data_IF_125258984002
#
_entry.id   IF_125258984002
#
_cell.length_a   1.000
_cell.length_b   1.000
_cell.length_c   1.000
_cell.angle_alpha   90.00
_cell.angle_beta   90.00
_cell.angle_gamma   90.00
#
_symmetry.space_group_name_H-M   'P 1'
#
loop_
_entity.id
_entity.type
_entity.pdbx_description
1 polymer ?
#
# COMPACT_ATOMS: atom_id res chain seq x y z
N UNK A 1 -3.00 46.99 -19.91
CA UNK A 1 -3.78 46.12 -18.40
C UNK A 1 -4.94 46.41 -18.55
N UNK A 2 -5.02 44.73 -19.14
CA UNK A 2 -6.26 43.99 -18.75
C UNK A 2 -6.21 43.24 -18.06
N UNK A 3 -7.14 43.57 -16.75
CA UNK A 3 -7.19 41.84 -15.88
C UNK A 3 -8.06 40.73 -16.22
N UNK A 4 -6.84 39.62 -16.52
CA UNK A 4 -7.60 38.20 -16.51
C UNK A 4 -8.18 37.88 -15.75
N UNK A 5 -9.59 38.11 -15.12
CA UNK A 5 -10.03 37.32 -13.45
C UNK A 5 -9.93 35.61 -13.93
N UNK A 6 -9.19 35.44 -13.33
CA UNK A 6 -9.29 33.72 -13.73
C UNK A 6 -9.84 33.02 -12.98
N UNK A 7 -11.26 32.46 -13.72
CA UNK A 7 -12.77 31.47 -12.74
C UNK A 7 -12.32 30.61 -12.60
N UNK A 8 -12.19 29.95 -11.16
CA UNK A 8 -11.63 28.50 -10.63
C UNK A 8 -13.29 27.95 -10.94
N UNK A 9 -12.80 27.34 -11.89
CA UNK A 9 -13.69 26.32 -11.82
C UNK A 9 -13.88 25.18 -10.52
N UNK A 10 -14.54 25.35 -9.65
CA UNK A 10 -14.31 24.24 -8.59
C UNK A 10 -15.77 23.08 -9.09
N UNK A 11 -14.97 22.32 -9.92
CA UNK A 11 -15.87 21.00 -10.27
C UNK A 11 -15.93 20.39 -8.78
N UNK A 12 -17.11 20.40 -8.23
CA UNK A 12 -18.18 19.57 -7.29
C UNK A 12 -18.37 18.36 -8.14
N UNK A 13 -17.04 17.40 -8.08
CA UNK A 13 -17.57 16.17 -8.20
C UNK A 13 -18.61 15.56 -6.61
N UNK A 14 -19.18 15.54 -6.77
CA UNK A 14 -19.99 14.67 -6.11
C UNK A 14 -19.53 13.36 -5.53
N UNK A 15 -19.67 12.90 -4.59
CA UNK A 15 -19.05 11.92 -4.28
C UNK A 15 -19.62 10.90 -4.08
N UNK A 16 -19.36 9.88 -5.18
CA UNK A 16 -20.16 8.79 -5.19
C UNK A 16 -19.49 7.84 -3.91
N UNK A 17 -19.81 8.02 -2.63
CA UNK A 17 -19.67 7.13 -1.36
C UNK A 17 -20.21 5.88 -1.78
N UNK A 18 -19.54 5.18 -2.39
CA UNK A 18 -20.13 3.32 -1.74
C UNK A 18 -19.83 2.97 -0.05
N UNK A 19 -21.17 2.64 0.35
CA UNK A 19 -21.28 2.61 1.76
C UNK A 19 -19.72 1.21 1.98
N UNK A 20 -19.45 1.78 2.73
CA UNK A 20 -18.08 0.70 3.47
C UNK A 20 -19.05 -0.85 4.08
N UNK A 21 -18.64 -1.63 3.28
CA UNK A 21 -19.22 -2.68 3.67
C UNK A 21 -18.40 -3.32 4.74
N UNK A 22 -19.68 -4.01 5.86
CA UNK A 22 -18.47 -4.44 7.21
C UNK A 22 -18.30 -5.39 6.73
N UNK A 23 -16.61 -5.69 6.64
CA UNK A 23 -16.32 -6.93 6.44
C UNK A 23 -16.30 -7.83 7.38
N UNK A 24 -17.08 -9.13 6.73
CA UNK A 24 -17.51 -10.31 7.18
C UNK A 24 -16.56 -11.66 6.84
N UNK A 25 -15.45 -12.02 7.74
CA UNK A 25 -14.49 -12.17 7.62
C UNK A 25 -15.46 -13.54 8.37
N UNK A 26 -16.28 -13.79 8.97
CA UNK A 26 -16.91 -14.99 9.63
C UNK A 26 -16.78 -16.23 8.73
N UNK A 27 -16.64 -16.26 7.38
CA UNK A 27 -16.93 -17.44 6.62
C UNK A 27 -15.29 -18.24 6.51
N UNK A 28 -14.26 -17.25 7.19
CA UNK A 28 -12.68 -17.45 6.90
C UNK A 28 -12.34 -18.38 7.57
N UNK A 29 -11.07 -19.16 7.06
CA UNK A 29 -10.37 -19.87 8.50
C UNK A 29 -9.51 -19.55 9.35
N UNK A 30 -9.13 -20.26 10.24
CA UNK A 30 -7.79 -18.98 10.74
C UNK A 30 -6.54 -18.86 9.96
N UNK A 31 -5.96 -19.44 8.98
CA UNK A 31 -5.03 -19.21 7.57
C UNK A 31 -5.76 -18.06 7.32
N UNK A 32 -6.37 -17.88 6.67
CA UNK A 32 -7.24 -17.07 5.74
C UNK A 32 -7.37 -15.90 6.37
N UNK A 33 -7.82 -15.63 7.37
CA UNK A 33 -7.65 -14.60 8.72
C UNK A 33 -6.44 -13.77 8.38
N UNK A 34 -5.76 -14.82 9.04
CA UNK A 34 -4.06 -14.46 9.40
C UNK A 34 -3.30 -13.53 7.97
N UNK A 35 -3.75 -14.35 7.14
CA UNK A 35 -3.21 -14.21 5.44
C UNK A 35 -3.68 -12.43 5.45
N UNK A 36 -5.29 -12.46 5.27
CA UNK A 36 -5.97 -11.05 5.13
C UNK A 36 -5.32 -9.98 6.04
N UNK A 37 -5.36 -10.04 7.09
CA UNK A 37 -4.56 -9.46 8.31
C UNK A 37 -3.07 -8.84 8.01
N UNK A 38 -2.21 -9.79 7.49
CA UNK A 38 -0.93 -10.03 6.88
C UNK A 38 -1.01 -8.64 5.09
N UNK A 39 -1.61 -9.14 4.42
CA UNK A 39 -1.87 -8.37 3.40
C UNK A 39 -2.07 -6.95 3.66
N UNK A 40 -3.10 -6.70 4.57
CA UNK A 40 -3.46 -5.79 4.40
C UNK A 40 -2.75 -4.92 5.19
N UNK A 41 -1.84 -4.94 6.68
CA UNK A 41 -0.53 -4.67 7.61
C UNK A 41 0.48 -3.99 6.53
N UNK A 42 0.86 -5.02 5.34
CA UNK A 42 1.95 -5.25 3.95
C UNK A 42 1.81 -3.66 3.36
N UNK A 43 0.64 -4.10 2.80
CA UNK A 43 0.44 -2.74 1.65
C UNK A 43 0.26 -1.66 2.41
N UNK A 44 -0.36 -1.37 3.91
CA UNK A 44 -0.46 -0.36 4.55
C UNK A 44 1.00 0.22 5.14
N UNK A 45 1.87 -0.58 5.33
CA UNK A 45 3.13 -0.47 5.08
C UNK A 45 4.17 0.70 4.40
N UNK A 46 4.08 -0.23 3.21
CA UNK A 46 4.32 0.27 1.59
C UNK A 46 3.36 1.91 1.34
N UNK A 47 2.17 1.99 1.37
CA UNK A 47 1.74 3.31 1.18
C UNK A 47 2.15 4.37 2.61
N UNK A 48 2.51 3.80 3.70
CA UNK A 48 2.96 4.79 4.78
C UNK A 48 4.61 5.39 4.31
N UNK A 49 5.41 4.30 3.57
CA UNK A 49 6.29 4.78 3.18
C UNK A 49 6.35 5.72 2.04
N UNK A 50 4.91 5.83 1.07
CA UNK A 50 5.07 6.53 -0.19
C UNK A 50 4.56 7.71 0.50
N UNK A 51 3.84 8.10 1.47
CA UNK A 51 3.46 8.96 2.46
C UNK A 51 5.03 9.95 2.71
N UNK A 52 5.69 9.14 3.29
CA UNK A 52 7.17 9.19 4.05
C UNK A 52 7.55 10.19 2.84
N UNK A 53 7.78 9.19 1.60
CA UNK A 53 8.16 10.12 0.27
C UNK A 53 8.33 11.56 -0.03
N UNK A 54 6.70 11.52 -0.12
CA UNK A 54 6.42 13.60 -0.24
C UNK A 54 6.71 14.26 1.30
N UNK A 55 6.73 13.25 2.35
CA UNK A 55 6.84 14.31 3.33
C UNK A 55 8.47 14.68 3.51
N UNK A 56 9.73 13.88 2.45
CA UNK A 56 11.07 13.89 2.04
C UNK A 56 11.30 14.39 1.17
N UNK A 57 10.47 14.46 0.26
CA UNK A 57 10.73 15.41 -0.88
C UNK A 57 10.21 16.96 -0.58
N UNK A 58 8.78 17.19 0.20
CA UNK A 58 8.77 18.71 1.13
C UNK A 58 9.82 18.74 1.73
N UNK A 59 9.90 18.20 2.57
CA UNK A 59 10.59 18.82 4.04
C UNK A 59 12.26 18.89 3.74
N UNK A 60 12.52 18.26 2.59
CA UNK A 60 14.60 18.67 2.12
C UNK A 60 14.14 19.03 0.80
N UNK A 61 13.39 19.50 0.00
CA UNK A 61 12.95 20.36 -1.25
C UNK A 61 13.97 19.39 -2.42
N UNK A 62 13.62 17.95 -2.59
CA UNK A 62 14.38 16.96 -2.61
C UNK A 62 13.58 17.36 -4.56
N UNK A 63 14.45 17.23 -5.23
CA UNK A 63 14.22 17.38 -6.67
C UNK A 63 13.01 15.67 -7.26
N UNK A 64 12.29 16.34 -8.09
CA UNK A 64 11.09 14.96 -8.16
C UNK A 64 11.92 15.33 -10.07
N UNK A 65 11.78 14.26 -10.87
CA UNK A 65 12.15 14.26 -11.95
C UNK A 65 10.92 12.90 -12.24
N UNK A 66 10.17 13.33 -13.07
CA UNK A 66 8.48 12.42 -13.81
C UNK A 66 7.69 12.68 -12.90
N UNK A 67 6.68 11.50 -12.47
CA UNK A 67 5.82 11.47 -11.76
C UNK A 67 6.09 11.24 -10.75
N UNK A 68 5.30 12.19 -9.38
CA UNK A 68 5.88 12.39 -7.88
C UNK A 68 5.17 11.10 -7.43
N UNK A 69 3.78 10.49 -7.91
CA UNK A 69 3.70 9.37 -7.04
C UNK A 69 4.62 8.46 -7.35
N UNK A 70 5.16 8.25 -8.51
CA UNK A 70 5.90 6.85 -8.96
C UNK A 70 6.96 7.12 -8.34
N UNK A 71 7.95 8.39 -8.20
CA UNK A 71 8.85 8.92 -7.27
C UNK A 71 8.96 8.38 -6.11
N UNK A 72 7.78 8.85 -5.38
CA UNK A 72 7.14 8.14 -4.16
C UNK A 72 7.07 6.44 -3.91
N UNK A 73 6.87 5.29 -4.53
CA UNK A 73 6.69 4.21 -5.07
C UNK A 73 7.77 3.91 -5.05
N UNK A 74 8.79 4.35 -5.68
CA UNK A 74 10.53 4.51 -5.93
C UNK A 74 11.20 3.91 -4.65
N UNK A 75 10.85 5.22 -3.61
CA UNK A 75 11.68 5.42 -2.72
C UNK A 75 10.78 4.35 -1.63
N UNK A 76 9.44 3.84 -1.76
CA UNK A 76 9.23 3.16 -0.87
C UNK A 76 9.70 1.65 -0.84
N UNK A 77 9.62 1.34 -1.88
CA UNK A 77 10.26 0.14 -2.52
C UNK A 77 11.69 0.19 -2.73
N UNK A 78 12.80 1.38 -2.30
CA UNK A 78 14.04 1.30 -2.25
C UNK A 78 14.29 1.20 -1.00
N UNK A 79 13.26 1.89 0.09
CA UNK A 79 13.66 2.13 1.68
C UNK A 79 13.25 0.35 2.38
N UNK A 80 12.06 -0.34 1.68
CA UNK A 80 12.28 -1.39 2.20
C UNK A 80 12.93 -2.37 1.87
N UNK A 81 13.82 -2.35 0.46
CA UNK A 81 14.18 -3.34 0.05
C UNK A 81 15.50 -3.35 0.95
N UNK A 82 16.22 -2.03 1.28
CA UNK A 82 17.66 -1.57 2.04
C UNK A 82 17.62 -2.46 3.57
N UNK A 83 16.02 -2.67 3.62
CA UNK A 83 16.06 -3.34 5.46
C UNK A 83 16.74 -4.88 5.17
N UNK A 84 16.61 -5.34 3.77
CA UNK A 84 17.17 -6.41 3.73
C UNK A 84 17.00 -7.32 4.67
N UNK A 85 15.39 -7.65 4.98
CA UNK A 85 14.56 -9.17 5.21
C UNK A 85 13.64 -9.79 4.67
N UNK A 86 13.38 -11.03 5.33
CA UNK A 86 12.51 -11.45 4.37
C UNK A 86 10.86 -10.82 5.02
N UNK A 87 10.43 -10.19 6.11
CA UNK A 87 9.54 -9.56 6.27
C UNK A 87 9.60 -8.25 5.59
N UNK A 88 10.04 -7.80 5.10
CA UNK A 88 10.11 -6.53 3.87
C UNK A 88 10.34 -7.16 3.06
N UNK A 89 10.68 -8.17 1.94
CA UNK A 89 10.75 -8.92 1.03
C UNK A 89 8.91 -9.50 0.44
N UNK A 90 8.62 -9.88 1.68
CA UNK A 90 7.09 -10.13 1.69
C UNK A 90 6.48 -8.80 1.83
N UNK A 91 6.40 -7.70 2.50
CA UNK A 91 5.89 -6.58 2.01
C UNK A 91 5.53 -5.83 0.54
N UNK A 92 7.09 -6.14 -0.01
CA UNK A 92 7.38 -5.80 -1.13
C UNK A 92 6.26 -6.71 -2.22
N UNK A 93 6.38 -7.96 -2.37
CA UNK A 93 5.74 -9.00 -2.92
C UNK A 93 3.90 -8.77 -2.33
N UNK A 94 3.72 -8.32 -1.31
CA UNK A 94 1.97 -8.22 -0.94
C UNK A 94 1.49 -7.10 -1.84
N UNK A 95 2.69 -5.49 -1.46
CA UNK A 95 2.85 -4.63 -2.40
C UNK A 95 2.33 -4.40 -3.99
N UNK A 96 3.21 -5.41 -4.83
CA UNK A 96 3.27 -5.16 -5.85
C UNK A 96 1.99 -5.88 -6.20
N UNK A 97 1.32 -7.13 -5.48
CA UNK A 97 0.18 -7.82 -5.36
C UNK A 97 -1.24 -6.84 -5.02
N UNK A 98 -1.44 -5.96 -4.45
CA UNK A 98 -1.81 -4.86 -4.04
C UNK A 98 -2.37 -4.04 -5.12
N UNK A 99 -1.03 -3.85 -5.69
CA UNK A 99 -1.68 -2.96 -6.87
C UNK A 99 -1.95 -3.47 -8.26
N UNK A 100 -2.42 -4.93 -8.32
CA UNK A 100 -2.83 -6.08 -9.38
C UNK A 100 -4.10 -5.76 -8.60
N UNK A 101 -4.61 -5.59 -7.51
CA UNK A 101 -5.65 -6.11 -6.86
C UNK A 101 -6.55 -4.90 -7.31
N UNK A 102 -5.67 -3.70 -7.08
CA UNK A 102 -6.88 -2.41 -6.89
C UNK A 102 -6.59 -1.76 -8.48
N UNK A 103 -6.15 -2.24 -9.33
CA UNK A 103 -6.62 -2.14 -10.69
C UNK A 103 -7.47 -3.16 -11.34
N UNK A 104 -7.28 -3.98 -10.55
CA UNK A 104 -8.75 -4.89 -11.26
C UNK A 104 -10.41 -4.18 -10.41
N UNK A 105 -9.72 -4.03 -9.34
CA UNK A 105 -11.27 -3.89 -8.68
C UNK A 105 -11.91 -2.39 -8.82
N UNK A 106 -10.72 -1.21 -9.45
CA UNK A 106 -11.21 0.28 -9.71
C UNK A 106 -10.44 0.19 -11.14
N UNK A 107 -10.74 -1.15 -11.97
CA UNK A 107 -10.70 -0.54 -13.29
C UNK A 107 -9.97 0.22 -13.63
N UNK A 108 -8.41 0.33 -13.41
CA UNK A 108 -7.19 1.38 -13.47
C UNK A 108 -7.12 0.80 -15.11
N UNK A 109 -6.67 2.24 -15.51
CA UNK A 109 -6.40 1.76 -17.65
C UNK A 109 -7.71 1.69 -17.99
N UNK A 110 -9.27 1.81 -17.38
CA UNK A 110 -10.46 1.66 -18.20
C UNK A 110 -10.74 2.63 -18.53
N UNK A 111 -10.96 4.01 -18.50
CA UNK A 111 -10.92 5.14 -18.97
C UNK A 111 -10.22 6.56 -19.31
N UNK A 112 -10.15 7.06 -20.30
CA UNK A 112 -9.47 8.11 -20.93
C UNK A 112 -8.25 8.74 -19.76
N UNK A 113 -9.54 9.03 -18.70
CA UNK A 113 -8.47 10.14 -17.66
C UNK A 113 -7.33 9.46 -16.72
N UNK A 114 -7.27 8.40 -17.10
CA UNK A 114 -6.47 7.21 -16.31
C UNK A 114 -4.88 7.16 -16.94
N UNK A 115 -5.37 7.56 -18.19
CA UNK A 115 -3.81 7.64 -19.19
C UNK A 115 -3.20 9.37 -19.14
N UNK A 116 -3.99 10.30 -18.09
CA UNK A 116 -3.41 11.46 -17.82
C UNK A 116 -3.47 11.66 -16.42
N UNK A 117 -3.59 10.56 -15.50
CA UNK A 117 -3.80 10.72 -14.04
C UNK A 117 -1.91 10.85 -13.78
N UNK A 118 -1.91 11.37 -12.38
CA UNK A 118 -0.53 12.13 -11.66
C UNK A 118 0.42 10.62 -11.56
N UNK A 119 0.42 9.48 -11.41
CA UNK A 119 0.71 8.21 -11.45
C UNK A 119 0.73 7.79 -12.52
N UNK A 120 1.22 6.19 -12.70
CA UNK A 120 1.44 5.41 -13.47
C UNK A 120 -0.07 4.43 -13.35
N UNK A 121 -0.50 3.99 -14.62
CA UNK A 121 -1.46 3.05 -13.74
C UNK A 121 -0.88 1.97 -12.73
N UNK A 122 -2.01 1.19 -12.07
CA UNK A 122 -1.61 0.43 -11.05
C UNK A 122 -0.87 -1.02 -10.97
N UNK A 123 -1.26 -1.49 -12.44
CA UNK A 123 -0.67 -2.72 -12.96
C UNK A 123 1.23 -2.17 -13.55
N UNK A 124 0.99 -0.83 -13.78
CA UNK A 124 2.44 -0.24 -14.33
C UNK A 124 2.84 -0.34 -13.09
N UNK A 125 2.81 0.14 -11.69
CA UNK A 125 3.43 0.52 -10.23
C UNK A 125 3.73 -1.14 -9.83
N UNK A 126 2.56 -1.93 -10.18
CA UNK A 126 2.52 -3.30 -9.53
C UNK A 126 4.72 -3.46 -10.05
N UNK A 127 4.37 -3.37 -11.36
CA UNK A 127 5.82 -4.46 -12.18
C UNK A 127 6.91 -3.59 -11.95
N UNK A 128 6.62 -2.17 -11.41
CA UNK A 128 7.92 -1.74 -11.29
C UNK A 128 8.26 -2.00 -9.78
N UNK A 129 7.58 -1.77 -8.97
CA UNK A 129 8.44 -2.65 -7.23
C UNK A 129 9.37 -3.95 -7.93
N UNK A 130 7.79 -5.39 -8.88
CA UNK A 130 8.49 -6.27 -8.84
C UNK A 130 10.04 -6.26 -9.78
N UNK A 131 10.08 -5.21 -10.59
CA UNK A 131 11.46 -4.74 -11.43
C UNK A 131 12.57 -4.60 -10.33
N UNK A 132 12.17 -3.69 -9.26
CA UNK A 132 13.02 -3.02 -8.53
C UNK A 132 13.66 -3.98 -7.58
N UNK A 133 13.05 -5.04 -7.20
CA UNK A 133 13.21 -5.96 -6.50
C UNK A 133 14.05 -7.16 -7.18
N UNK A 134 13.82 -7.58 -8.15
CA UNK A 134 14.69 -8.36 -9.36
C UNK A 134 16.57 -7.62 -9.48
N UNK A 135 16.11 -6.10 -9.95
CA UNK A 135 17.34 -5.45 -9.87
C UNK A 135 18.10 -5.20 -8.17
N UNK A 136 17.30 -5.72 -7.48
CA UNK A 136 18.52 -5.73 -6.28
C UNK A 136 18.99 -6.25 -6.12
N UNK A 137 18.53 -7.89 -6.13
CA UNK A 137 18.54 -9.36 -5.82
C UNK A 137 17.97 -10.67 -7.22
N UNK A 138 18.89 -10.94 -8.07
CA UNK A 138 18.29 -11.43 -9.73
C UNK A 138 17.62 -12.81 -8.93
N UNK A 139 19.06 -13.37 -8.14
CA UNK A 139 18.34 -14.75 -7.68
C UNK A 139 17.65 -15.17 -6.71
N UNK A 140 17.11 -13.99 -5.36
CA UNK A 140 16.04 -13.97 -4.69
C UNK A 140 15.02 -13.79 -5.29
N UNK A 141 14.42 -12.65 -6.10
CA UNK A 141 13.34 -12.46 -6.71
C UNK A 141 13.17 -12.99 -8.40
N UNK A 142 13.76 -13.53 -8.78
CA UNK A 142 13.76 -14.70 -9.79
C UNK A 142 11.77 -15.13 -10.02
N UNK A 143 11.81 -15.85 -8.53
CA UNK A 143 10.61 -16.64 -8.52
C UNK A 143 9.62 -15.53 -8.66
N UNK A 144 9.07 -14.72 -8.35
CA UNK A 144 8.40 -13.56 -8.09
C UNK A 144 8.08 -13.27 -9.39
N UNK A 145 9.07 -12.41 -10.12
CA UNK A 145 9.40 -11.93 -11.68
C UNK A 145 8.76 -12.96 -12.65
N UNK A 146 8.68 -14.15 -12.46
CA UNK A 146 8.35 -15.29 -13.29
C UNK A 146 6.85 -15.87 -12.95
N UNK A 147 6.08 -14.96 -11.76
CA UNK A 147 4.51 -15.04 -11.30
C UNK A 147 3.83 -14.27 -12.21
N UNK A 148 4.89 -12.91 -12.17
CA UNK A 148 4.14 -11.49 -13.19
C UNK A 148 4.54 -11.58 -14.47
N UNK A 149 4.73 -12.96 -15.02
CA UNK A 149 5.66 -13.15 -16.48
C UNK A 149 6.29 -12.39 -17.20
N UNK A 150 6.67 -11.32 -16.18
CA UNK A 150 7.76 -10.61 -16.78
C UNK A 150 9.04 -11.26 -17.63
N UNK A 151 8.86 -10.37 -18.99
CA UNK A 151 10.04 -10.90 -20.27
C UNK A 151 11.47 -10.94 -19.52
N UNK A 152 12.29 -12.08 -19.86
CA UNK A 152 13.24 -12.69 -19.44
C UNK A 152 14.27 -11.42 -19.74
N UNK A 153 14.18 -10.42 -21.07
CA UNK A 153 14.80 -9.46 -21.42
C UNK A 153 14.68 -8.05 -20.40
N UNK A 154 13.40 -8.13 -19.96
CA UNK A 154 13.41 -6.93 -18.75
C UNK A 154 14.07 -7.27 -17.75
N UNK A 155 13.25 -8.49 -17.03
CA UNK A 155 14.63 -8.97 -15.97
C UNK A 155 15.48 -9.03 -15.64
N UNK A 156 16.50 -8.77 -17.29
CA UNK A 156 18.02 -8.36 -17.14
C UNK A 156 18.43 -6.99 -17.08
N UNK A 157 17.63 -6.36 -17.64
CA UNK A 157 17.83 -4.87 -17.44
C UNK A 157 17.03 -3.96 -15.84
N UNK A 158 16.36 -4.65 -15.02
CA UNK A 158 15.91 -4.72 -13.68
C UNK A 158 17.04 -3.77 -12.83
N UNK A 159 18.27 -4.57 -13.12
CA UNK A 159 19.53 -4.18 -12.50
C UNK A 159 20.17 -2.54 -12.74
N UNK A 160 19.92 -2.14 -13.58
CA UNK A 160 19.89 -0.77 -14.19
C UNK A 160 18.70 0.65 -13.36
N UNK A 161 17.60 0.36 -13.41
CA UNK A 161 16.50 0.62 -12.91
C UNK A 161 16.89 0.60 -11.44
N UNK A 162 17.19 -0.45 -10.72
CA UNK A 162 17.21 -0.62 -9.36
C UNK A 162 18.88 0.78 -9.17
N UNK A 163 19.62 0.29 -10.08
CA UNK A 163 21.13 1.26 -9.58
C UNK A 163 20.52 2.53 -10.21
N UNK A 164 19.91 2.71 -11.07
CA UNK A 164 19.35 4.49 -10.83
C UNK A 164 18.81 4.70 -9.39
N UNK A 165 17.74 4.29 -8.97
CA UNK A 165 17.07 4.89 -8.01
C UNK A 165 18.19 4.79 -6.64
N UNK A 166 18.90 3.73 -6.42
CA UNK A 166 19.73 3.51 -5.46
C UNK A 166 20.53 4.36 -5.32
N UNK A 167 21.78 4.55 -6.28
CA UNK A 167 22.89 5.95 -6.54
C UNK A 167 22.45 7.08 -6.32
N UNK A 168 21.12 7.57 -7.11
CA UNK A 168 20.10 8.68 -6.64
C UNK A 168 19.73 9.52 -5.34
N UNK A 169 18.71 8.02 -4.70
CA UNK A 169 18.16 8.29 -3.33
C UNK A 169 19.88 8.13 -1.87
N UNK A 170 20.73 7.51 -2.72
CA UNK A 170 22.06 7.57 -1.68
C UNK A 170 22.33 8.90 -1.62
N UNK A 171 22.20 9.36 -3.00
CA UNK A 171 23.24 10.87 -3.19
C UNK A 171 22.23 11.79 -2.29
N UNK A 172 20.74 11.54 -2.53
CA UNK A 172 19.46 12.77 -1.93
C UNK A 172 19.63 12.69 -0.14
N UNK A 173 19.78 11.45 0.12
CA UNK A 173 19.43 11.29 1.48
C UNK A 173 20.68 10.47 2.02
N UNK A 174 22.28 11.48 2.00
CA UNK A 174 23.06 11.12 2.58
C UNK A 174 22.78 11.34 3.85
N UNK A 175 23.32 10.25 4.86
CA UNK A 175 23.15 10.07 5.99
C UNK A 175 24.30 11.17 6.74
N UNK A 176 24.23 12.75 7.46
CA UNK A 176 24.97 13.43 7.61
C UNK A 176 24.57 15.29 7.48
N UNK A 177 23.60 15.52 8.14
CA UNK A 177 23.35 16.57 9.23
C UNK A 177 22.77 16.77 10.46
N UNK A 178 22.39 15.77 11.05
CA UNK A 178 22.44 16.29 12.87
C UNK A 178 23.80 16.92 13.46
N UNK A 179 23.72 18.50 13.21
CA UNK A 179 24.74 18.74 13.64
C UNK A 179 24.05 19.54 14.83
N UNK A 180 22.70 19.13 15.15
CA UNK A 180 21.93 19.70 16.55
C UNK A 180 21.34 18.14 16.93
N UNK A 181 21.53 17.66 18.08
CA UNK A 181 21.32 16.47 18.41
C UNK A 181 20.01 15.95 18.86
N UNK A 182 18.79 16.67 18.07
CA UNK A 182 18.04 16.63 18.10
C UNK A 182 17.12 15.91 16.63
N UNK A 183 16.65 15.06 16.67
CA UNK A 183 16.26 14.03 15.11
C UNK A 183 14.76 15.02 15.13
N UNK A 184 14.34 14.23 14.06
CA UNK A 184 12.72 14.46 13.79
C UNK A 184 12.05 14.58 14.87
N UNK A 185 11.08 15.89 15.21
CA UNK A 185 10.31 15.80 16.22
C UNK A 185 9.16 14.62 15.30
N UNK A 186 8.64 13.74 15.87
CA UNK A 186 7.29 13.36 15.40
C UNK A 186 6.49 12.68 16.50
N UNK A 187 5.15 13.40 16.28
CA UNK A 187 3.90 13.29 17.17
C UNK A 187 2.68 12.18 16.37
N UNK A 188 2.84 10.68 17.13
CA UNK A 188 1.55 9.92 16.68
C UNK A 188 0.67 10.04 17.31
N UNK A 189 -0.80 10.24 16.84
CA UNK A 189 -2.12 10.12 17.24
C UNK A 189 -2.73 9.18 17.02
N UNK A 190 -4.00 8.33 17.22
CA UNK A 190 -4.50 7.09 17.13
C UNK A 190 -5.76 7.92 17.38
N UNK A 191 -6.67 8.11 16.69
CA UNK A 191 -8.02 8.26 17.13
C UNK A 191 -8.80 6.99 16.70
N UNK A 192 -10.10 7.24 18.11
CA UNK A 192 -10.83 6.04 18.07
C UNK A 192 -11.89 6.02 16.71
N UNK A 193 -12.19 4.46 16.36
CA UNK A 193 -13.20 4.36 15.45
C UNK A 193 -13.61 2.91 15.79
N UNK A 194 -15.26 3.17 16.06
CA UNK A 194 -16.21 2.00 16.22
C UNK A 194 -16.74 1.73 14.98
N UNK A 195 -17.93 0.88 14.81
CA UNK A 195 -18.52 0.15 14.22
C UNK A 195 -17.80 -0.71 13.18
N UNK A 196 -17.97 -0.77 11.98
CA UNK A 196 -17.65 -1.27 10.81
C UNK A 196 -16.40 -1.46 10.96
N UNK A 197 -15.59 -0.24 11.69
CA UNK A 197 -14.10 0.03 10.87
C UNK A 197 -12.83 -0.44 12.59
N UNK A 198 -13.69 -0.58 13.07
CA UNK A 198 -13.15 -1.35 14.33
C UNK A 198 -12.16 -2.60 14.16
N UNK A 199 -12.80 -3.21 13.59
CA UNK A 199 -11.66 -4.28 13.12
C UNK A 199 -10.13 -3.88 12.78
N UNK A 200 -10.40 -2.93 11.53
CA UNK A 200 -9.56 -2.16 10.81
C UNK A 200 -8.12 -1.20 11.61
N UNK A 201 -9.28 -0.41 12.23
CA UNK A 201 -8.15 0.13 13.23
C UNK A 201 -7.57 -0.51 14.22
N UNK A 202 -8.18 -1.27 14.96
CA UNK A 202 -7.48 -2.51 16.03
C UNK A 202 -6.51 -3.31 15.55
N UNK A 203 -6.77 -4.06 14.23
CA UNK A 203 -5.61 -4.39 13.16
C UNK A 203 -4.25 -3.56 13.25
N UNK A 204 -4.74 -2.05 12.42
CA UNK A 204 -3.54 -1.43 12.34
C UNK A 204 -3.03 -1.19 13.50
N UNK A 205 -3.09 -0.31 14.57
CA UNK A 205 -2.77 -0.20 15.83
C UNK A 205 -2.38 -1.15 16.18
N UNK A 206 -2.46 -2.48 16.13
CA UNK A 206 -1.45 -3.81 16.89
C UNK A 206 -0.51 -4.47 16.21
N UNK A 207 -0.29 -3.42 14.68
CA UNK A 207 0.59 -3.93 13.74
C UNK A 207 1.82 -3.14 14.27
N UNK A 208 1.68 -2.29 14.74
CA UNK A 208 2.77 -1.30 15.02
C UNK A 208 3.07 -0.62 14.46
N UNK A 209 2.78 -0.87 13.10
CA UNK A 209 3.45 -0.28 11.68
C UNK A 209 3.63 1.39 11.61
N UNK A 210 2.77 2.39 12.43
CA UNK A 210 2.91 3.53 12.04
C UNK A 210 3.66 3.93 13.20
N UNK A 211 4.26 3.50 14.20
CA UNK A 211 4.80 4.01 15.70
C UNK A 211 6.25 3.35 15.11
N UNK A 212 6.31 2.21 14.37
CA UNK A 212 7.65 2.12 13.64
C UNK A 212 8.01 3.07 12.55
N UNK A 213 6.98 3.69 11.82
CA UNK A 213 7.67 4.40 10.57
C UNK A 213 7.91 5.68 11.07
N UNK A 214 7.30 6.43 12.20
CA UNK A 214 7.44 7.33 12.73
C UNK A 214 9.01 6.94 13.69
N UNK A 215 9.23 6.77 14.35
CA UNK A 215 10.55 6.06 14.64
C UNK A 215 11.76 6.13 14.21
N UNK A 216 11.70 5.33 12.60
CA UNK A 216 12.48 5.35 11.63
C UNK A 216 12.49 6.96 11.02
N UNK A 217 11.63 7.75 11.08
CA UNK A 217 12.11 9.36 10.92
C UNK A 217 12.46 9.72 11.79
N UNK A 218 12.07 9.59 12.88
CA UNK A 218 12.82 10.53 14.26
C UNK A 218 14.27 10.26 14.15
N UNK A 219 14.76 8.98 13.55
CA UNK A 219 16.67 8.89 14.00
C UNK A 219 17.13 8.75 12.74
N UNK A 220 16.15 8.91 11.47
CA UNK A 220 17.14 8.38 9.52
C UNK A 220 17.18 9.82 9.32
N UNK A 221 15.81 10.55 9.50
CA UNK A 221 16.16 12.42 8.78
C UNK A 221 16.24 13.35 9.38
N UNK A 222 16.73 14.44 9.08
CA UNK A 222 16.99 15.57 9.73
C UNK A 222 15.27 16.32 9.28
N UNK A 223 14.43 16.51 9.60
CA UNK A 223 13.21 17.34 9.05
C UNK A 223 13.00 18.27 10.18
N UNK A 224 13.08 19.53 9.38
CA UNK A 224 12.83 20.85 9.98
C UNK A 224 12.00 21.22 10.56
N UNK A 225 10.65 20.96 10.38
CA UNK A 225 9.22 20.74 11.15
C UNK A 225 8.78 19.83 11.58
N UNK A 226 8.27 19.77 12.95
CA UNK A 226 7.59 18.79 13.34
C UNK A 226 6.64 18.13 12.48
N UNK A 227 6.89 16.69 13.11
CA UNK A 227 6.07 15.84 11.80
C UNK A 227 4.66 15.02 12.43
N UNK A 228 3.35 15.39 11.97
CA UNK A 228 2.26 14.85 12.82
C UNK A 228 1.84 13.27 11.94
N UNK A 229 1.66 12.31 12.80
CA UNK A 229 1.23 11.35 12.65
C UNK A 229 -0.39 11.01 12.87
N UNK A 230 -1.40 10.56 12.13
CA UNK A 230 -2.45 10.18 12.54
C UNK A 230 -3.29 9.62 12.12
N UNK A 231 -3.61 8.41 12.48
CA UNK A 231 -4.64 7.36 12.20
C UNK A 231 -6.04 7.54 12.42
N UNK A 232 -6.70 7.20 11.66
CA UNK A 232 -8.52 8.22 11.93
C UNK A 232 -9.25 7.88 10.92
N UNK A 233 -10.37 8.01 11.06
CA UNK A 233 -11.60 7.87 10.16
C UNK A 233 -11.47 8.94 9.29
N UNK A 234 -11.40 8.91 7.98
CA UNK A 234 -11.58 9.77 7.13
C UNK A 234 -12.85 10.06 5.92
N UNK A 235 -13.50 8.91 5.90
CA UNK A 235 -14.64 8.41 5.34
C UNK A 235 -14.22 8.19 3.42
N UNK A 236 -13.09 8.09 3.06
CA UNK A 236 -12.72 7.12 2.04
C UNK A 236 -11.24 6.50 2.47
N UNK A 237 -10.78 4.96 2.07
CA UNK A 237 -10.20 3.90 2.11
C UNK A 237 -8.89 4.91 1.35
N UNK A 238 -7.76 5.40 1.71
CA UNK A 238 -6.86 6.76 1.46
C UNK A 238 -5.86 6.62 2.62
N UNK A 239 -4.65 7.14 2.36
CA UNK A 239 -3.53 7.96 3.36
C UNK A 239 -3.20 8.48 2.49
N UNK A 240 -2.91 10.09 3.09
CA UNK A 240 -2.17 11.22 2.63
C UNK A 240 -1.07 11.99 3.55
N UNK A 241 -0.33 12.60 2.37
CA UNK A 241 0.46 13.96 2.95
C UNK A 241 -0.20 15.61 2.88
N UNK A 242 0.10 16.11 4.43
CA UNK A 242 -0.53 17.29 3.55
C UNK A 242 0.98 18.19 3.98
N UNK A 243 1.17 18.96 3.10
CA UNK A 243 2.21 20.05 3.27
C UNK A 243 1.99 21.71 4.58
N UNK A 244 0.94 21.42 4.27
CA UNK A 244 0.64 22.80 5.19
C UNK A 244 0.76 22.83 6.83
N UNK A 245 0.62 21.09 6.94
CA UNK A 245 0.63 20.75 8.25
C UNK A 245 1.70 19.76 9.04
N UNK A 246 2.07 19.26 7.94
CA UNK A 246 3.07 18.47 7.52
C UNK A 246 2.63 17.23 8.53
N UNK A 247 1.84 16.72 7.84
CA UNK A 247 0.82 15.90 8.72
C UNK A 247 0.77 14.52 7.61
N UNK A 248 1.36 13.37 8.41
CA UNK A 248 0.41 12.18 7.51
C UNK A 248 -0.22 11.72 8.31
N UNK A 249 -1.49 11.44 7.32
CA UNK A 249 -2.79 10.82 7.54
C UNK A 249 -2.79 9.42 7.46
N UNK A 250 -3.22 8.59 8.01
CA UNK A 250 -4.16 6.94 7.63
C UNK A 250 -5.36 6.66 7.80
N UNK A 251 -5.94 6.62 6.99
CA UNK A 251 -7.36 6.27 7.41
C UNK A 251 -7.37 4.60 7.21
N UNK A 252 -8.30 4.71 8.34
CA UNK A 252 -9.08 2.79 8.81
C UNK A 252 -9.45 2.48 7.78
N UNK A 253 -10.52 3.21 6.83
CA UNK A 253 -10.96 2.67 5.73
C UNK A 253 -9.86 1.96 4.74
N UNK A 254 -8.51 2.31 4.74
CA UNK A 254 -7.73 1.94 3.75
C UNK A 254 -7.07 0.31 4.16
N UNK A 255 -6.83 0.15 5.29
CA UNK A 255 -6.50 -1.13 5.65
C UNK A 255 -7.90 -2.23 5.82
N UNK A 256 -9.38 -1.56 5.85
CA UNK A 256 -10.39 -2.06 5.45
C UNK A 256 -10.54 -2.76 4.47
N UNK A 257 -10.10 -1.93 3.41
CA UNK A 257 -10.02 -1.97 2.09
C UNK A 257 -9.39 -3.16 1.27
N UNK A 258 -8.09 -3.23 1.87
CA UNK A 258 -7.15 -3.98 1.38
C UNK A 258 -7.26 -5.42 2.33
N UNK A 259 -7.77 -5.50 3.72
CA UNK A 259 -8.10 -6.66 3.42
C UNK A 259 -9.53 -6.91 2.81
N UNK A 260 -10.23 -6.16 2.19
CA UNK A 260 -11.66 -6.91 1.18
C UNK A 260 -10.83 -6.98 0.03
N UNK A 261 -10.04 -6.24 -0.46
CA UNK A 261 -9.23 -6.89 -1.79
C UNK A 261 -8.90 -8.15 -1.53
N UNK A 262 -7.84 -8.52 -0.44
CA UNK A 262 -7.64 -9.94 -0.35
C UNK A 262 -8.64 -11.19 -0.30
N UNK A 263 -10.10 -10.24 0.36
CA UNK A 263 -10.62 -11.25 0.70
C UNK A 263 -11.51 -12.08 -0.84
N UNK A 264 -11.88 -11.01 -1.54
CA UNK A 264 -12.18 -11.06 -2.82
C UNK A 264 -11.60 -12.24 -3.86
N UNK A 265 -10.39 -12.39 -3.64
CA UNK A 265 -9.79 -13.20 -3.78
C UNK A 265 -9.43 -14.98 -3.55
N UNK A 266 -10.22 -14.92 -2.22
CA UNK A 266 -10.02 -16.22 -2.02
C UNK A 266 -11.29 -17.09 -2.84
N UNK A 267 -10.44 -18.54 -2.85
CA UNK A 267 -11.78 -19.30 -3.29
C UNK A 267 -12.91 -19.69 -2.75
N UNK A 268 -14.09 -19.69 -3.29
CA UNK A 268 -15.44 -19.13 -2.52
C UNK A 268 -15.43 -20.86 -1.80
N UNK A 269 -16.08 -20.73 -0.96
CA UNK A 269 -16.34 -22.03 0.05
C UNK A 269 -17.13 -23.23 -1.04
N UNK A 270 -16.24 -23.83 -0.88
CA UNK A 270 -16.60 -25.40 -1.00
C UNK A 270 -18.16 -25.47 -1.19
N UNK A 271 -19.00 -25.62 -2.30
CA UNK A 271 -20.77 -25.56 -1.34
C UNK A 271 -20.65 -27.26 -0.82
N UNK A 272 -20.92 -27.26 0.53
CA UNK A 272 -21.34 -28.56 1.28
C UNK A 272 -21.89 -29.55 0.45
N UNK A 273 -21.07 -30.64 -0.06
CA UNK A 273 -21.20 -31.75 -0.54
C UNK A 273 -22.84 -32.59 0.04
N UNK A 274 -23.88 -32.43 -0.45
CA UNK A 274 -25.31 -33.37 -0.07
C UNK A 274 -24.91 -34.66 0.02
N UNK A 275 -24.55 -34.79 1.43
CA UNK A 275 -24.51 -36.58 1.34
C UNK A 275 -26.26 -37.30 0.59
N UNK A 276 -26.16 -38.35 -0.03
CA UNK A 276 -27.09 -38.71 -0.33
C UNK A 276 -28.01 -39.19 1.16
N UNK A 277 -29.02 -38.72 1.07
CA UNK A 277 -30.21 -39.68 2.27
C UNK A 277 -29.75 -41.11 1.67
N UNK A 278 -28.93 -42.08 2.50
CA UNK A 278 -29.52 -43.41 2.45
C UNK A 278 -30.63 -44.46 1.93
N UNK A 279 -30.73 -44.58 1.02
CA UNK A 279 -31.81 -45.57 0.31
C UNK A 279 -32.27 -46.62 1.98
N UNK A 280 -33.53 -46.28 1.70
CA UNK A 280 -33.84 -47.38 3.05
C UNK A 280 -33.86 -48.50 2.42
N UNK A 281 -33.45 -49.53 3.51
CA UNK A 281 -33.97 -50.78 2.99
C UNK A 281 -35.33 -51.45 3.21
N UNK A 282 -35.73 -51.45 1.93
CA UNK A 282 -36.91 -52.34 1.67
C UNK A 282 -37.05 -53.50 3.01
N UNK A 283 -37.34 -53.86 3.37
CA UNK A 283 -37.45 -55.21 3.88
C UNK A 283 -38.80 -55.60 3.04
N UNK A 284 -38.07 -56.76 2.29
CA UNK A 284 -38.39 -57.98 1.68
C UNK A 284 -39.68 -58.87 2.47
N UNK A 285 -40.92 -59.10 2.78
CA UNK A 285 -41.49 -59.62 3.30
C UNK A 285 -41.69 -61.00 2.40
N UNK A 286 -42.13 -62.23 2.99
CA UNK A 286 -42.93 -63.66 2.69
C UNK A 286 -42.56 -63.83 1.22
N UNK A 287 -42.44 -65.64 1.30
CA UNK A 287 -42.84 -66.39 1.89
C UNK A 287 -41.83 -68.03 2.20
#
# INVERSE_FOLDING_TARGET
>A
MRRVVLLLVLALLAPLSAPAIAQDMSGLNKQQRADTVRFARNNSLFVLYHEVAHLLVHQLQLPVLGKEEDAADNLATWVLLNKRTSDTDQVLADAAQGWMLSGVAYDSGGVESDYAAAHSLDKQRAYQIVCLMVGSDQNAFRPIANQYALDRDRQDTCDLDYSLIDRSLRGLLKPGSSKSGDGAQVTVTYHDAGGKLKLAADAFRSSGIFDQVAEEIRQSYNIPRPVRFNARRCGEANAFYYADTVEIIFCYELMQDYMQLYVDELPEPAAPVTRPTGAGKEKSGEI
#
